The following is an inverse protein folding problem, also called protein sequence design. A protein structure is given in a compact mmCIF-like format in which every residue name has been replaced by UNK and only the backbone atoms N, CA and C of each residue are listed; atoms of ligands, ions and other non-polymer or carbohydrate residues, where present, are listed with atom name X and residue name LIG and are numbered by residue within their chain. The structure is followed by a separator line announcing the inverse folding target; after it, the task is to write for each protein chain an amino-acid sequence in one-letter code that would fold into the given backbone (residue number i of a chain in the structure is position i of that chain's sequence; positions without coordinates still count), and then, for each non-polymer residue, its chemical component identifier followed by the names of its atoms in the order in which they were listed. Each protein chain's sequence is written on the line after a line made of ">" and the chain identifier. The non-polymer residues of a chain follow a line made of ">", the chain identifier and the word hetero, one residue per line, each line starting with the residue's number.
data_IF_247620355538
#
_entry.id   IF_247620355538
#
_cell.length_a   1.000
_cell.length_b   1.000
_cell.length_c   1.000
_cell.angle_alpha   90.00
_cell.angle_beta   90.00
_cell.angle_gamma   90.00
#
_symmetry.space_group_name_H-M   'P 1'
#
loop_
_entity.id
_entity.type
_entity.pdbx_description
1 polymer ?
#
# COMPACT_ATOMS: atom_id res chain seq x y z
N UNK A 1 -36.54 -34.18 -33.93
CA UNK A 1 -35.61 -32.86 -33.59
C UNK A 1 -36.13 -32.32 -32.59
N UNK A 2 -35.05 -32.55 -31.18
CA UNK A 2 -35.10 -32.09 -30.50
C UNK A 2 -34.65 -30.22 -30.38
N UNK A 3 -35.61 -29.45 -30.14
CA UNK A 3 -34.80 -28.10 -29.89
C UNK A 3 -34.60 -27.96 -28.42
N UNK A 4 -33.08 -27.36 -28.53
CA UNK A 4 -32.56 -27.40 -27.33
C UNK A 4 -33.41 -26.31 -26.58
N UNK A 5 -33.12 -26.51 -25.31
CA UNK A 5 -33.06 -24.89 -24.67
C UNK A 5 -32.62 -23.85 -24.55
N UNK A 6 -32.60 -22.32 -24.76
CA UNK A 6 -31.59 -21.76 -24.64
C UNK A 6 -30.94 -21.47 -23.19
N UNK A 7 -29.78 -21.13 -23.08
CA UNK A 7 -29.00 -20.80 -21.90
C UNK A 7 -29.05 -20.00 -21.01
N UNK A 8 -29.46 -20.09 -19.58
CA UNK A 8 -30.09 -19.12 -19.03
C UNK A 8 -28.98 -17.85 -18.93
N UNK A 9 -29.64 -16.40 -18.91
CA UNK A 9 -28.48 -15.44 -19.32
C UNK A 9 -28.04 -15.31 -17.59
N UNK A 10 -26.62 -15.11 -18.12
CA UNK A 10 -25.80 -14.65 -16.06
C UNK A 10 -26.61 -14.01 -15.53
N UNK A 11 -26.89 -14.20 -14.50
CA UNK A 11 -27.33 -13.50 -13.32
C UNK A 11 -26.27 -12.28 -13.14
N UNK A 12 -26.86 -10.98 -13.24
CA UNK A 12 -26.08 -9.60 -13.56
C UNK A 12 -25.14 -9.95 -11.93
N UNK A 13 -24.03 -10.00 -12.11
CA UNK A 13 -23.03 -10.18 -10.91
C UNK A 13 -23.10 -8.91 -10.36
N UNK A 14 -23.58 -8.71 -9.11
CA UNK A 14 -23.50 -6.91 -8.64
C UNK A 14 -22.32 -6.77 -8.77
N UNK A 15 -22.24 -5.76 -9.69
CA UNK A 15 -20.46 -4.56 -9.21
C UNK A 15 -20.31 -4.29 -8.02
N UNK A 16 -19.02 -4.86 -7.29
CA UNK A 16 -19.19 -4.46 -5.74
C UNK A 16 -18.84 -3.11 -5.82
N UNK A 17 -20.07 -2.64 -5.08
CA UNK A 17 -19.36 -0.91 -4.92
C UNK A 17 -19.04 -1.14 -3.60
N UNK A 18 -17.67 -0.30 -3.53
CA UNK A 18 -17.04 0.11 -2.50
C UNK A 18 -17.74 1.18 -1.60
N UNK A 19 -18.01 0.68 -0.46
CA UNK A 19 -18.84 1.73 0.55
C UNK A 19 -17.69 2.27 0.99
N UNK A 20 -18.09 4.01 0.24
CA UNK A 20 -17.17 5.02 0.98
C UNK A 20 -16.92 5.05 2.84
N UNK A 21 -18.30 4.68 3.17
CA UNK A 21 -18.37 4.55 4.83
C UNK A 21 -17.16 3.64 5.45
N UNK A 22 -17.19 2.14 4.50
CA UNK A 22 -16.40 1.28 4.91
C UNK A 22 -14.84 1.45 4.68
N UNK A 23 -14.58 2.60 3.66
CA UNK A 23 -13.69 3.15 3.35
C UNK A 23 -12.70 4.40 4.43
N UNK A 24 -13.78 5.03 5.14
CA UNK A 24 -13.35 5.96 5.99
C UNK A 24 -13.23 5.29 7.55
N UNK A 25 -13.74 4.41 7.64
CA UNK A 25 -14.14 3.68 8.89
C UNK A 25 -12.42 2.83 8.93
N UNK A 26 -12.31 2.30 7.64
CA UNK A 26 -10.45 1.83 7.76
C UNK A 26 -9.35 2.78 7.67
N UNK A 27 -9.58 4.34 7.57
CA UNK A 27 -8.53 4.86 7.53
C UNK A 27 -8.69 5.61 8.81
N UNK A 28 -9.78 5.41 9.55
CA UNK A 28 -9.81 5.70 11.19
C UNK A 28 -8.97 4.88 12.05
N UNK A 29 -9.60 3.73 11.35
CA UNK A 29 -8.38 2.34 12.11
C UNK A 29 -7.02 3.02 12.21
N UNK A 30 -6.51 2.84 11.06
CA UNK A 30 -4.92 3.10 10.44
C UNK A 30 -4.71 4.64 11.15
N UNK A 31 -5.29 5.36 11.35
CA UNK A 31 -5.22 6.50 12.10
C UNK A 31 -4.47 6.29 13.46
N UNK A 32 -5.96 5.61 14.05
CA UNK A 32 -5.80 5.45 15.73
C UNK A 32 -4.67 4.36 15.86
N UNK A 33 -4.47 3.57 15.01
CA UNK A 33 -3.12 2.48 15.07
C UNK A 33 -1.80 3.08 15.30
N UNK A 34 -1.89 4.30 14.22
CA UNK A 34 -0.30 5.36 14.10
C UNK A 34 -0.43 6.17 15.71
N UNK A 35 -1.60 6.60 16.56
CA UNK A 35 -1.50 7.41 17.00
C UNK A 35 -0.78 6.36 18.72
N UNK A 36 -1.34 5.07 18.59
CA UNK A 36 -1.21 3.73 19.96
C UNK A 36 -0.01 3.77 19.20
N UNK A 37 0.64 3.83 18.38
CA UNK A 37 2.28 3.62 17.65
C UNK A 37 2.82 4.52 18.31
N UNK A 38 2.86 6.39 17.98
CA UNK A 38 3.19 7.49 18.56
C UNK A 38 3.68 7.07 20.52
N UNK A 39 2.14 6.73 20.92
CA UNK A 39 2.51 6.76 22.68
C UNK A 39 3.62 5.46 22.83
N UNK A 40 3.53 4.92 22.56
CA UNK A 40 4.43 3.28 22.35
C UNK A 40 5.29 4.16 22.36
N UNK A 41 6.28 4.60 21.66
CA UNK A 41 7.49 5.00 21.36
C UNK A 41 7.54 6.24 22.09
N UNK A 42 6.68 6.90 23.31
CA UNK A 42 7.08 8.49 24.23
C UNK A 42 6.61 9.46 23.70
N UNK A 43 6.22 9.54 22.15
CA UNK A 43 5.51 10.72 21.89
C UNK A 43 3.83 11.10 22.50
N UNK A 44 3.59 12.47 21.27
CA UNK A 44 2.21 12.65 21.75
C UNK A 44 1.34 12.00 20.36
N UNK A 45 -0.03 11.51 20.98
CA UNK A 45 -0.33 10.86 19.96
C UNK A 45 -0.71 11.28 18.20
N UNK A 46 -0.71 12.40 18.25
CA UNK A 46 -0.80 13.04 17.07
C UNK A 46 0.74 13.47 16.37
N UNK A 47 1.92 12.89 16.76
CA UNK A 47 3.29 13.14 16.65
C UNK A 47 3.06 12.78 15.25
N UNK A 48 2.85 11.39 14.11
CA UNK A 48 2.97 10.81 12.90
C UNK A 48 1.61 11.74 11.86
N UNK A 49 1.02 12.91 12.43
CA UNK A 49 0.07 13.36 11.72
C UNK A 49 0.57 14.62 10.90
N UNK A 50 2.26 15.03 11.09
CA UNK A 50 2.62 15.62 10.14
C UNK A 50 3.34 14.97 9.04
N UNK A 51 3.28 13.74 8.53
CA UNK A 51 3.81 13.19 7.78
C UNK A 51 2.52 12.69 6.86
N UNK A 52 1.18 12.93 7.86
CA UNK A 52 -0.15 12.53 6.78
C UNK A 52 -0.99 13.51 6.67
N UNK A 53 -0.76 14.50 7.03
CA UNK A 53 -1.95 15.18 7.06
C UNK A 53 -1.08 16.93 6.76
N UNK A 54 -0.54 17.64 6.25
CA UNK A 54 0.15 18.76 6.48
C UNK A 54 -0.71 19.62 5.64
N UNK A 55 -0.83 20.89 6.47
CA UNK A 55 -1.18 22.54 5.63
C UNK A 55 0.19 22.72 5.32
N UNK A 56 0.52 23.07 3.64
CA UNK A 56 1.10 24.58 3.40
C UNK A 56 1.05 25.87 4.07
N UNK A 57 2.48 26.48 3.69
CA UNK A 57 2.51 27.65 4.38
C UNK A 57 1.40 29.07 3.44
N UNK A 58 0.57 28.49 2.38
CA UNK A 58 -0.24 28.90 1.12
C UNK A 58 -1.68 27.89 1.86
N UNK A 59 -1.75 27.84 2.71
CA UNK A 59 -3.10 26.98 3.05
C UNK A 59 -3.69 25.81 2.42
N UNK A 60 -2.63 25.31 1.31
CA UNK A 60 -3.23 24.13 0.83
C UNK A 60 -2.76 22.74 1.69
N UNK A 61 -3.83 22.13 1.89
CA UNK A 61 -4.04 20.71 2.84
C UNK A 61 -3.32 19.67 1.57
N UNK A 62 -2.40 19.35 2.12
CA UNK A 62 -1.53 17.77 1.87
C UNK A 62 -1.85 17.39 2.19
N UNK A 63 -3.15 16.10 1.57
CA UNK A 63 -3.34 14.71 2.35
C UNK A 63 -2.16 13.37 1.98
N UNK A 64 -2.26 12.67 2.99
CA UNK A 64 -2.35 11.15 2.47
C UNK A 64 -2.51 10.83 1.27
N UNK A 65 -1.07 9.48 0.65
CA UNK A 65 -1.64 8.93 -0.56
C UNK A 65 -2.54 7.86 -0.26
N UNK A 66 -3.18 7.45 0.73
CA UNK A 66 -3.86 6.44 0.69
C UNK A 66 -4.25 5.07 -0.10
N UNK A 67 -4.51 4.17 -0.13
CA UNK A 67 -5.13 3.35 -1.10
C UNK A 67 -5.74 2.13 -0.76
N UNK A 68 -6.51 1.68 -1.89
CA UNK A 68 -6.90 0.52 -2.06
C UNK A 68 -6.83 -0.49 -3.18
N UNK A 69 -5.97 -1.72 -3.02
CA UNK A 69 -5.97 -2.02 -3.81
C UNK A 69 -7.00 -3.57 -3.74
N UNK A 70 -8.20 -3.60 -4.66
CA UNK A 70 -8.95 -4.65 -5.05
C UNK A 70 -8.07 -5.50 -5.78
N UNK A 71 -8.14 -6.83 -5.33
CA UNK A 71 -7.25 -8.27 -5.87
C UNK A 71 -8.26 -9.43 -6.27
N UNK A 72 -8.18 -9.68 -7.71
CA UNK A 72 -8.72 -10.56 -7.12
C UNK A 72 -7.63 -11.94 -8.02
N UNK A 73 -7.81 -13.41 -7.29
CA UNK A 73 -7.11 -14.20 -7.10
C UNK A 73 -7.72 -15.51 -7.96
N UNK A 74 -7.71 -15.93 -9.31
CA UNK A 74 -8.56 -17.24 -10.03
C UNK A 74 -7.99 -17.94 -9.75
N UNK A 75 -8.75 -19.25 -8.90
CA UNK A 75 -8.36 -20.83 -9.26
C UNK A 75 -7.30 -21.08 -10.42
N UNK A 76 -6.31 -21.77 -9.49
CA UNK A 76 -5.06 -22.35 -10.25
C UNK A 76 -4.98 -23.63 -10.52
N UNK A 77 -5.01 -24.22 -11.57
CA UNK A 77 -4.59 -25.58 -11.83
C UNK A 77 -3.35 -26.14 -11.47
N UNK A 78 -2.29 -25.63 -11.26
CA UNK A 78 -1.18 -25.81 -10.87
C UNK A 78 -1.02 -24.70 -10.01
N UNK A 79 -1.21 -24.37 -8.40
CA UNK A 79 -0.91 -23.30 -7.49
C UNK A 79 0.43 -23.19 -7.28
N UNK A 80 1.56 -24.60 -7.39
CA UNK A 80 3.24 -24.62 -7.26
C UNK A 80 4.09 -24.03 -8.00
N UNK A 81 3.20 -23.44 -9.03
CA UNK A 81 4.22 -22.93 -10.32
C UNK A 81 3.86 -21.69 -10.66
N UNK A 82 3.44 -20.94 -8.98
CA UNK A 82 2.78 -19.19 -9.09
C UNK A 82 4.32 -18.64 -8.21
N UNK A 83 4.95 -17.38 -9.24
CA UNK A 83 5.58 -16.48 -8.33
C UNK A 83 5.12 -15.47 -7.62
N UNK A 84 5.67 -15.54 -6.33
CA UNK A 84 4.96 -14.22 -5.71
C UNK A 84 6.18 -13.72 -4.85
N UNK A 85 6.49 -12.25 -4.16
CA UNK A 85 7.36 -11.84 -3.47
C UNK A 85 7.04 -12.21 -2.09
N UNK A 86 7.88 -11.55 -1.02
CA UNK A 86 8.49 -11.86 0.14
C UNK A 86 6.98 -12.20 1.42
N UNK A 87 5.67 -11.01 0.66
CA UNK A 87 4.36 -11.42 1.25
C UNK A 87 3.87 -12.26 0.26
N UNK A 88 3.65 -13.60 -0.21
CA UNK A 88 2.87 -13.97 -1.22
C UNK A 88 1.27 -14.57 -0.46
N UNK A 89 0.79 -14.16 -1.52
CA UNK A 89 -1.21 -14.80 -1.52
C UNK A 89 -0.40 -16.48 -2.23
N UNK A 90 -0.73 -17.48 -1.94
CA UNK A 90 -1.04 -18.81 -2.63
C UNK A 90 -1.97 -19.01 -3.47
N UNK A 91 -1.52 -19.09 -4.83
CA UNK A 91 -3.24 -19.50 -5.24
C UNK A 91 -4.44 -20.44 -4.77
N UNK A 92 -5.38 -20.48 -4.77
CA UNK A 92 -6.24 -21.50 -4.51
C UNK A 92 -6.31 -23.04 -5.55
N UNK A 93 -6.37 -23.85 -5.30
CA UNK A 93 -7.19 -25.07 -6.40
C UNK A 93 -8.43 -25.18 -6.21
N UNK A 94 -9.18 -24.85 -5.00
CA UNK A 94 -10.77 -25.29 -4.74
C UNK A 94 -11.93 -24.06 -5.03
N UNK A 95 -10.83 -22.28 -4.57
CA UNK A 95 -11.90 -21.38 -4.98
C UNK A 95 -11.69 -20.69 -5.16
N UNK A 96 -11.97 -19.60 -5.77
CA UNK A 96 -11.39 -17.79 -6.18
C UNK A 96 -11.32 -17.58 -5.18
N UNK A 97 -10.92 -16.09 -4.85
CA UNK A 97 -10.03 -15.33 -3.73
C UNK A 97 -10.57 -14.03 -3.73
N UNK A 98 -11.20 -13.08 -3.33
CA UNK A 98 -10.59 -11.78 -3.30
C UNK A 98 -10.41 -10.98 -2.41
N UNK A 99 -9.56 -10.09 -2.56
CA UNK A 99 -9.38 -8.94 -1.07
C UNK A 99 -8.93 -7.33 -1.53
N UNK A 100 -8.99 -6.97 -0.51
CA UNK A 100 -9.18 -5.48 -0.90
C UNK A 100 -8.04 -4.46 0.16
N UNK A 101 -6.68 -5.00 0.24
CA UNK A 101 -5.80 -4.28 0.80
C UNK A 101 -6.02 -2.65 0.64
N UNK A 102 -5.80 -2.44 1.97
CA UNK A 102 -5.78 -0.66 2.33
C UNK A 102 -4.09 -0.71 2.62
N UNK A 103 -4.00 0.58 2.23
CA UNK A 103 -2.44 1.06 2.65
C UNK A 103 -2.47 2.50 2.93
N UNK A 104 -1.98 3.10 4.22
CA UNK A 104 -2.28 4.19 4.86
C UNK A 104 -0.64 4.46 4.55
N UNK A 105 -0.54 5.50 3.79
CA UNK A 105 0.33 6.15 3.14
C UNK A 105 0.68 7.77 3.24
N UNK A 106 1.95 8.55 3.51
CA UNK A 106 2.14 9.63 4.17
C UNK A 106 1.60 10.36 3.07
N UNK A 107 1.67 11.52 3.07
CA UNK A 107 1.47 13.11 2.42
C UNK A 107 2.85 12.88 1.30
N UNK A 108 2.02 13.36 -0.34
CA UNK A 108 3.18 13.64 -1.27
C UNK A 108 4.40 14.45 -0.81
N UNK A 109 4.28 15.34 -0.20
CA UNK A 109 5.36 16.35 0.48
C UNK A 109 5.82 15.90 1.89
N UNK A 110 5.54 14.59 2.21
CA UNK A 110 6.43 14.08 3.06
C UNK A 110 8.01 13.63 2.99
N UNK A 111 8.65 14.18 3.94
CA UNK A 111 10.18 13.49 4.31
C UNK A 111 10.46 12.35 4.95
N UNK A 112 10.76 11.28 4.60
CA UNK A 112 10.82 9.83 5.21
C UNK A 112 12.43 9.88 5.44
N UNK A 113 12.33 9.98 6.92
CA UNK A 113 13.68 9.75 7.53
C UNK A 113 13.36 8.96 9.24
N UNK A 114 14.52 8.56 9.53
CA UNK A 114 14.43 8.16 11.03
C UNK A 114 14.32 9.20 11.81
N UNK A 115 12.96 9.50 12.82
CA UNK A 115 12.68 10.22 12.98
C UNK A 115 12.92 9.85 14.59
N UNK A 116 13.03 8.93 15.48
CA UNK A 116 13.14 8.60 17.06
C UNK A 116 14.42 7.60 17.01
N UNK A 117 15.26 8.45 17.25
CA UNK A 117 16.78 8.11 17.09
C UNK A 117 17.40 8.48 17.99
N UNK A 118 17.20 7.21 19.05
CA UNK A 118 17.57 7.21 20.52
C UNK A 118 19.25 8.25 20.41
N UNK A 119 20.10 8.66 21.56
CA UNK A 119 21.40 9.14 21.17
C UNK A 119 22.73 8.14 21.43
N UNK A 120 22.03 6.65 21.66
CA UNK A 120 22.28 5.94 21.61
C UNK A 120 22.65 4.96 19.91
N UNK A 121 20.96 5.30 19.09
CA UNK A 121 20.68 4.59 17.99
C UNK A 121 21.39 5.33 17.23
N UNK A 122 22.01 4.77 15.72
CA UNK A 122 22.50 5.57 14.76
C UNK A 122 21.53 5.34 13.59
N UNK A 123 21.01 6.36 12.54
CA UNK A 123 20.13 6.16 11.97
C UNK A 123 21.08 5.54 10.64
N UNK A 124 19.83 4.34 10.23
CA UNK A 124 20.51 3.43 9.12
C UNK A 124 19.85 3.63 7.94
N UNK A 125 18.97 4.55 7.83
CA UNK A 125 18.29 5.33 5.95
C UNK A 125 19.14 7.00 6.08
N UNK A 126 19.34 6.86 4.81
CA UNK A 126 18.94 8.56 4.56
C UNK A 126 17.41 9.05 4.52
N UNK A 127 17.26 10.17 4.78
CA UNK A 127 16.07 10.79 4.10
C UNK A 127 15.88 10.44 2.85
N UNK A 128 14.38 10.12 2.38
CA UNK A 128 13.85 10.57 1.59
C UNK A 128 12.83 11.37 0.96
N UNK A 129 12.12 11.56 -0.35
CA UNK A 129 10.99 12.33 -0.49
C UNK A 129 9.79 11.09 -0.80
N UNK A 130 8.82 11.44 -0.21
CA UNK A 130 7.50 10.30 -0.24
C UNK A 130 7.00 10.04 -2.11
N UNK A 131 7.15 11.31 -2.26
CA UNK A 131 6.57 11.72 -3.64
C UNK A 131 7.71 11.13 -4.73
N UNK A 132 8.67 11.59 -4.85
CA UNK A 132 10.13 10.56 -5.60
C UNK A 132 9.83 9.39 -5.55
N UNK A 133 10.06 8.95 -4.45
CA UNK A 133 9.76 7.81 -4.42
C UNK A 133 9.11 6.83 -4.60
N UNK A 134 7.95 6.88 -4.70
CA UNK A 134 6.54 6.27 -5.10
C UNK A 134 6.61 6.28 -7.01
N UNK A 135 7.03 7.70 -7.60
CA UNK A 135 7.05 7.91 -8.84
C UNK A 135 8.37 6.78 -9.05
N UNK A 136 9.31 6.86 -8.37
CA UNK A 136 10.51 5.91 -9.13
C UNK A 136 9.52 4.64 -9.05
N UNK A 137 9.38 4.02 -7.91
CA UNK A 137 8.77 2.68 -7.76
C UNK A 137 7.72 2.14 -8.29
N UNK A 138 6.96 3.27 -9.17
CA UNK A 138 5.69 3.29 -10.32
C UNK A 138 6.22 3.49 -11.65
N UNK A 139 7.35 4.22 -11.79
CA UNK A 139 7.85 4.21 -13.09
C UNK A 139 8.68 2.75 -13.82
N UNK A 140 9.55 2.23 -12.22
CA UNK A 140 9.67 0.90 -12.98
C UNK A 140 9.12 -0.01 -12.90
N UNK A 141 7.92 -0.15 -12.40
CA UNK A 141 6.56 -1.27 -12.94
C UNK A 141 6.57 -1.46 -14.13
N UNK A 142 6.80 -0.14 -14.96
CA UNK A 142 6.46 0.18 -16.08
C UNK A 142 7.39 -0.46 -17.44
N UNK A 143 8.87 0.48 -16.74
CA UNK A 143 9.76 0.33 -17.75
C UNK A 143 10.12 -0.80 -17.89
N UNK A 144 10.24 -1.56 -19.06
CA UNK A 144 11.14 -2.86 -19.41
C UNK A 144 12.02 -3.48 -18.22
N UNK A 145 12.11 -4.42 -18.22
CA UNK A 145 12.24 -5.75 -16.84
C UNK A 145 13.93 -5.21 -16.79
N UNK A 146 15.10 -4.51 -17.01
CA UNK A 146 16.25 -3.58 -16.98
C UNK A 146 16.25 -2.61 -16.29
N UNK A 147 15.40 -2.08 -15.85
CA UNK A 147 15.68 -1.06 -14.74
C UNK A 147 15.42 -1.55 -13.32
N UNK A 148 16.16 -1.26 -12.40
CA UNK A 148 15.82 -1.97 -10.90
C UNK A 148 14.79 -1.10 -10.65
N UNK A 149 13.73 -1.93 -9.98
CA UNK A 149 12.69 -1.24 -9.25
C UNK A 149 13.26 -0.23 -7.52
N UNK A 150 12.55 0.52 -7.64
CA UNK A 150 13.11 1.81 -6.50
C UNK A 150 13.19 0.80 -5.22
N UNK A 151 13.88 1.04 -4.57
CA UNK A 151 13.95 -0.20 -3.21
C UNK A 151 14.89 0.61 -2.01
N UNK A 152 13.73 0.47 -0.80
CA UNK A 152 13.79 1.24 0.35
C UNK A 152 15.70 1.11 0.44
N UNK A 153 15.81 -0.33 0.31
CA UNK A 153 17.94 -0.31 -0.21
C UNK A 153 18.53 0.47 -0.32
N UNK A 154 18.36 1.26 -1.31
CA UNK A 154 19.31 2.47 -1.98
C UNK A 154 19.54 3.65 -1.15
N UNK A 155 18.26 3.95 -0.17
CA UNK A 155 18.57 4.89 0.67
C UNK A 155 19.32 4.39 2.12
N UNK A 156 19.65 3.03 2.03
CA UNK A 156 20.56 2.46 3.26
C UNK A 156 21.92 3.48 3.62
N UNK A 157 22.56 3.69 4.49
CA UNK A 157 23.57 4.75 5.01
C UNK A 157 24.63 3.72 5.10
N UNK A 158 26.26 3.83 4.55
CA UNK A 158 27.06 2.46 4.26
C UNK A 158 26.44 1.65 3.16
N UNK A 159 25.86 1.63 2.28
CA UNK A 159 25.71 1.29 1.11
C UNK A 159 27.36 2.28 -0.28
N UNK A 160 28.07 1.14 -0.23
CA UNK A 160 28.82 1.64 -0.89
C UNK A 160 28.10 1.68 -2.22
N UNK A 161 28.37 2.61 -2.92
CA UNK A 161 28.14 2.94 -4.68
C UNK A 161 29.41 1.89 -5.87
#
# INVERSE_FOLDING_TARGET
>A
MSAAEPASSPSARSVPVVDIGALMAVERIAHRLMMLVAVTLGEKSDFFDQFFYRTTRAGRKDKNTNSMRLNYYPKAPNPEETMAPLHRVLANGASDRFSAPFFHNPSFAADIRPVLVDALDTPKYKKLNWKQYIYEKVAGNFANLAVEDAHISHYRIGNAT
#
